data_IF_923176631758
#
_entry.id   IF_923176631758
#
_cell.length_a   1.000
_cell.length_b   1.000
_cell.length_c   1.000
_cell.angle_alpha   90.00
_cell.angle_beta   90.00
_cell.angle_gamma   90.00
#
_symmetry.space_group_name_H-M   'P 1'
#
loop_
_entity.id
_entity.type
_entity.pdbx_description
1 polymer ?
#
# COMPACT_ATOMS: atom_id res chain seq x y z
N UNK A 1 22.32 -3.09 -15.82
CA UNK A 1 21.90 -1.95 -15.07
C UNK A 1 20.80 -2.32 -13.86
N UNK A 2 21.99 -1.80 -13.03
CA UNK A 2 21.02 -1.47 -11.35
C UNK A 2 19.61 -1.05 -11.40
N UNK A 3 18.61 -1.32 -11.31
CA UNK A 3 17.52 -0.41 -10.70
C UNK A 3 18.03 0.19 -9.35
N UNK A 4 17.77 1.31 -9.63
CA UNK A 4 17.06 1.94 -8.39
C UNK A 4 16.35 2.16 -7.43
N UNK A 5 15.75 1.76 -6.89
CA UNK A 5 14.73 2.03 -5.99
C UNK A 5 14.18 2.93 -6.42
N UNK A 6 12.69 3.18 -6.80
CA UNK A 6 12.16 4.50 -7.06
C UNK A 6 11.01 4.71 -5.80
N UNK A 7 11.31 5.41 -5.15
CA UNK A 7 10.26 6.15 -4.25
C UNK A 7 8.61 6.60 -4.87
N UNK A 8 7.98 6.08 -4.85
CA UNK A 8 6.13 6.45 -5.45
C UNK A 8 5.32 6.27 -4.19
N UNK A 9 4.70 8.03 -4.55
CA UNK A 9 3.20 8.28 -3.85
C UNK A 9 1.87 7.93 -4.41
N UNK A 10 1.28 6.99 -3.58
CA UNK A 10 -0.07 6.64 -3.90
C UNK A 10 -1.01 7.20 -2.94
N UNK A 11 -2.11 8.11 -3.02
CA UNK A 11 -3.02 8.82 -2.42
C UNK A 11 -4.00 7.58 -2.56
N UNK A 12 -4.69 7.48 -1.09
CA UNK A 12 -5.87 6.81 -0.41
C UNK A 12 -7.24 8.12 -1.38
N UNK A 13 -8.06 6.80 -2.27
CA UNK A 13 -8.64 7.13 -2.56
C UNK A 13 -9.78 8.04 -1.42
N UNK A 14 -10.71 9.03 -1.66
CA UNK A 14 -12.00 9.55 -0.94
C UNK A 14 -12.59 8.08 -0.53
N UNK A 15 -13.16 8.09 0.48
CA UNK A 15 -14.43 7.04 1.19
C UNK A 15 -13.77 5.69 1.17
N UNK A 16 -12.51 5.54 1.07
CA UNK A 16 -11.50 4.23 1.25
C UNK A 16 -11.08 4.84 2.52
N UNK A 17 -11.15 3.90 3.69
CA UNK A 17 -10.75 3.53 5.32
C UNK A 17 -9.12 3.23 5.32
N UNK A 18 -8.56 3.62 5.55
CA UNK A 18 -7.26 3.09 5.89
C UNK A 18 -7.06 1.32 6.42
N UNK A 19 -7.91 1.17 7.47
CA UNK A 19 -8.41 -0.21 8.01
C UNK A 19 -8.93 -0.84 6.59
N UNK A 20 -9.58 -0.79 6.06
CA UNK A 20 -9.85 -1.12 4.82
C UNK A 20 -8.74 -1.63 3.78
N UNK A 21 -8.37 -0.50 3.47
CA UNK A 21 -6.62 -0.76 2.95
C UNK A 21 -6.18 -1.84 3.47
N UNK A 22 -5.66 -1.79 4.75
CA UNK A 22 -4.88 -2.60 5.72
C UNK A 22 -5.52 -4.32 5.33
N UNK A 23 -6.41 -4.15 5.64
CA UNK A 23 -7.50 -5.64 5.56
C UNK A 23 -7.46 -6.35 4.33
N UNK A 24 -7.46 -5.45 3.03
CA UNK A 24 -7.22 -6.33 2.11
C UNK A 24 -5.54 -6.73 1.83
N UNK A 25 -4.63 -5.79 2.06
CA UNK A 25 -3.41 -6.40 1.54
C UNK A 25 -3.12 -7.28 2.53
N UNK A 26 -3.39 -7.23 3.44
CA UNK A 26 -3.35 -8.42 4.63
C UNK A 26 -3.92 -9.89 4.16
N UNK A 27 -5.16 -10.14 3.66
CA UNK A 27 -5.68 -11.11 3.39
C UNK A 27 -5.58 -11.33 1.53
N UNK A 28 -4.84 -10.37 0.81
CA UNK A 28 -4.98 -10.58 0.03
C UNK A 28 -3.57 -10.95 -0.51
N UNK A 29 -2.11 -10.81 0.20
CA UNK A 29 -0.71 -10.21 0.55
C UNK A 29 -0.10 -10.62 1.42
N UNK A 30 -0.87 -11.15 2.62
CA UNK A 30 -0.04 -11.52 3.62
C UNK A 30 0.75 -9.95 4.23
N UNK A 31 0.46 -8.85 4.16
CA UNK A 31 1.29 -7.87 4.65
C UNK A 31 1.14 -8.41 6.30
N UNK A 32 2.10 -7.85 7.26
CA UNK A 32 1.74 -7.74 8.23
C UNK A 32 1.93 -6.05 8.96
N UNK A 33 1.59 -5.72 9.96
CA UNK A 33 0.92 -4.19 10.01
C UNK A 33 1.63 -3.89 11.56
N UNK A 34 2.42 -3.21 11.45
CA UNK A 34 2.92 -2.24 12.83
C UNK A 34 2.67 -0.61 12.65
N UNK A 35 1.99 -0.10 13.57
CA UNK A 35 1.41 1.36 13.90
C UNK A 35 2.64 1.96 14.60
N UNK A 36 3.36 2.72 14.17
CA UNK A 36 4.57 3.72 14.67
C UNK A 36 4.18 5.04 15.40
N UNK A 37 2.80 5.56 15.34
CA UNK A 37 2.06 6.06 15.77
C UNK A 37 0.60 6.48 15.33
N UNK A 38 -0.25 7.46 15.65
CA UNK A 38 -1.89 7.87 15.22
C UNK A 38 -1.83 7.81 13.83
N UNK A 39 -1.02 8.35 13.30
CA UNK A 39 -1.31 8.95 11.42
C UNK A 39 -0.49 8.05 10.40
N UNK A 40 0.46 7.28 11.26
CA UNK A 40 2.02 6.53 10.52
C UNK A 40 1.70 5.14 11.02
N UNK A 41 1.60 4.03 9.69
CA UNK A 41 1.69 2.25 9.75
C UNK A 41 2.79 1.75 8.72
N UNK A 42 3.25 0.98 9.45
CA UNK A 42 4.13 0.27 8.47
C UNK A 42 4.01 -1.00 8.19
N UNK A 43 3.76 -1.46 6.89
CA UNK A 43 3.16 -2.74 6.37
C UNK A 43 4.72 -3.66 5.41
N UNK A 44 4.68 -4.95 6.12
CA UNK A 44 5.85 -5.69 6.11
C UNK A 44 5.13 -6.18 4.73
N UNK A 45 6.00 -6.85 3.80
CA UNK A 45 4.87 -7.98 3.24
C UNK A 45 6.41 -9.05 3.21
N UNK A 46 6.23 -10.18 4.21
CA UNK A 46 6.99 -11.77 4.62
C UNK A 46 7.08 -12.36 3.35
N UNK A 47 6.52 -12.64 2.06
CA UNK A 47 6.58 -12.95 0.84
C UNK A 47 6.96 -11.95 0.18
N UNK A 48 8.68 -12.24 -0.58
CA UNK A 48 8.84 -11.03 -1.03
C UNK A 48 8.70 -10.57 -2.98
N UNK A 49 7.62 -10.92 -3.47
CA UNK A 49 6.71 -10.61 -3.81
C UNK A 49 6.18 -8.96 -4.42
N UNK A 50 6.11 -8.24 -3.11
CA UNK A 50 5.85 -6.95 -2.81
C UNK A 50 6.64 -6.00 -2.06
N UNK A 51 6.50 -4.88 -1.89
CA UNK A 51 7.59 -4.30 -1.50
C UNK A 51 6.72 -3.91 -0.10
N UNK A 52 7.65 -3.41 1.15
CA UNK A 52 7.38 -2.66 2.28
C UNK A 52 6.60 -1.56 1.76
N UNK A 53 5.25 -1.04 2.88
CA UNK A 53 4.20 0.18 2.73
C UNK A 53 4.47 0.63 3.99
N UNK A 54 4.68 2.44 3.89
CA UNK A 54 4.58 3.18 4.48
C UNK A 54 3.28 4.61 4.60
N UNK A 55 1.86 3.54 5.35
CA UNK A 55 1.29 4.72 5.00
C UNK A 55 1.36 5.82 6.36
N UNK A 56 1.58 7.41 6.01
CA UNK A 56 1.22 8.41 6.40
C UNK A 56 -0.04 9.28 6.13
N UNK A 57 -0.87 9.09 7.00
CA UNK A 57 -2.62 9.85 6.88
C UNK A 57 -3.40 9.36 5.82
N UNK A 58 -3.77 9.90 4.65
CA UNK A 58 -3.99 9.65 3.38
C UNK A 58 -2.84 8.85 2.29
N UNK A 59 -1.88 9.09 2.53
CA UNK A 59 -0.53 8.39 1.28
C UNK A 59 0.16 7.50 1.57
N UNK A 60 -0.06 6.49 0.60
CA UNK A 60 1.09 5.06 1.11
C UNK A 60 1.97 5.33 0.03
N UNK A 61 3.38 5.28 0.77
CA UNK A 61 4.41 5.23 0.23
C UNK A 61 5.04 4.29 0.11
N UNK A 62 5.28 3.63 -1.22
CA UNK A 62 5.91 2.34 -1.58
C UNK A 62 7.45 2.68 -2.53
N UNK A 63 8.26 1.97 -1.84
CA UNK A 63 9.83 1.75 -2.20
C UNK A 63 9.99 0.24 -3.22
N UNK A 64 10.39 0.68 -4.42
CA UNK A 64 9.94 -0.80 -5.31
C UNK A 64 10.96 -0.12 -6.65
N UNK A 65 11.75 -0.90 -7.21
CA UNK A 65 12.16 -1.04 -8.24
C UNK A 65 11.50 -1.80 -9.39
N UNK A 66 10.19 -1.82 -8.80
CA UNK A 66 9.20 -2.88 -10.52
C UNK A 66 8.10 -1.82 -10.00
N UNK A 67 7.65 -1.30 -11.22
CA UNK A 67 7.09 -0.11 -11.81
C UNK A 67 5.82 -0.89 -12.02
N UNK A 68 5.48 -1.99 -12.56
CA UNK A 68 4.59 -2.69 -12.32
C UNK A 68 3.95 -3.12 -11.00
N UNK A 69 4.60 -2.75 -10.01
CA UNK A 69 4.08 -3.24 -8.25
C UNK A 69 3.34 -2.01 -8.00
N UNK A 70 3.90 -0.99 -8.51
CA UNK A 70 2.89 0.24 -7.94
C UNK A 70 1.65 0.48 -9.11
N UNK A 71 1.73 0.09 -10.13
CA UNK A 71 0.42 -0.03 -10.80
C UNK A 71 -0.15 -0.76 -10.22
N UNK A 72 -0.20 -1.93 -10.08
CA UNK A 72 -1.10 -2.81 -9.14
C UNK A 72 -1.51 -2.11 -8.29
N UNK A 73 -0.84 -1.85 -6.84
CA UNK A 73 -1.14 -1.24 -5.90
C UNK A 73 -2.12 -0.03 -5.95
N UNK A 74 -2.31 0.44 -6.96
CA UNK A 74 -2.73 1.47 -7.87
C UNK A 74 -4.20 1.59 -8.21
N UNK A 75 -4.08 0.23 -8.92
CA UNK A 75 -4.75 -0.32 -9.32
C UNK A 75 -6.37 -1.04 -8.63
N UNK A 76 -5.76 -1.96 -7.25
CA UNK A 76 -6.25 -2.18 -6.02
C UNK A 76 -7.39 -0.98 -5.51
N UNK A 77 -6.56 0.24 -5.26
CA UNK A 77 -7.20 1.08 -4.47
C UNK A 77 -7.93 1.81 -4.94
N UNK A 78 -7.88 2.28 -6.19
CA UNK A 78 -9.07 2.40 -7.22
C UNK A 78 -10.53 1.57 -7.40
N UNK A 79 -10.11 0.13 -7.09
CA UNK A 79 -11.15 -0.87 -6.98
C UNK A 79 -11.77 -0.64 -5.86
N UNK A 80 -10.74 -0.64 -4.99
CA UNK A 80 -11.30 -0.08 -3.58
C UNK A 80 -12.86 1.30 -3.40
N UNK A 81 -12.11 2.03 -4.11
CA UNK A 81 -12.75 3.72 -4.14
C UNK A 81 -14.52 2.99 -5.02
N UNK A 82 -14.31 2.65 -6.15
CA UNK A 82 -15.62 1.66 -6.58
C UNK A 82 -16.42 1.01 -6.24
N UNK A 83 -16.06 -0.07 -5.40
CA UNK A 83 -16.96 -0.70 -4.67
C UNK A 83 -17.47 -0.24 -3.44
N UNK A 84 -17.35 0.84 -3.55
CA UNK A 84 -17.89 1.46 -1.66
C UNK A 84 -17.65 0.58 -0.61
N UNK A 85 -16.28 0.17 -0.46
CA UNK A 85 -15.96 -0.67 0.78
C UNK A 85 -15.94 0.14 1.87
N UNK A 86 -16.00 1.05 2.92
CA UNK A 86 -15.93 2.18 3.38
C UNK A 86 -14.98 1.54 4.32
#
# INVERSE_FOLDING_TARGET
MSLQPSRSNLSVPRGVSIDSVTKILERGHGYEWMRLNQEVIFGQNPDRGMPDLLIVGDTIVVESADSRVVERLSAMLSTLSRQGVP
#
